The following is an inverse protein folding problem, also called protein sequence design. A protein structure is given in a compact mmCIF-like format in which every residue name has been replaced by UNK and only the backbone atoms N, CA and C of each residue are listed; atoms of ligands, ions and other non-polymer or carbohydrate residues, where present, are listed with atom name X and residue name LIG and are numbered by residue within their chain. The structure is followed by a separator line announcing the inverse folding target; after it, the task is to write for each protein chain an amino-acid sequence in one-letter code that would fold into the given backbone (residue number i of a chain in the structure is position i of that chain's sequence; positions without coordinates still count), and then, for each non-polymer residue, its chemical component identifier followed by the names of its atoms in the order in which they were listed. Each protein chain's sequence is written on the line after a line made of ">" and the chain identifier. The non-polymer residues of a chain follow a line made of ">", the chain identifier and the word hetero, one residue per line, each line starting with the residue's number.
data_IF_547910807924
#
_entry.id   IF_547910807924
#
_cell.length_a   1.000
_cell.length_b   1.000
_cell.length_c   1.000
_cell.angle_alpha   90.00
_cell.angle_beta   90.00
_cell.angle_gamma   90.00
#
_symmetry.space_group_name_H-M   'P 1'
#
loop_
_entity.id
_entity.type
_entity.pdbx_description
1 polymer ?
#
# COMPACT_ATOMS: atom_id res chain seq x y z
N UNK A 1 -36.37 -39.87 -17.67
CA UNK A 1 -35.89 -39.31 -16.36
C UNK A 1 -34.21 -39.00 -15.96
N UNK A 2 -33.27 -39.87 -15.85
CA UNK A 2 -32.16 -40.04 -15.75
C UNK A 2 -31.16 -38.97 -16.55
N UNK A 3 -31.41 -38.04 -17.72
CA UNK A 3 -30.82 -37.84 -18.36
C UNK A 3 -31.02 -36.23 -18.26
N UNK A 4 -32.37 -35.54 -17.86
CA UNK A 4 -32.95 -34.59 -17.81
C UNK A 4 -32.20 -34.13 -16.70
N UNK A 5 -32.13 -35.40 -15.15
CA UNK A 5 -31.50 -34.78 -14.12
C UNK A 5 -30.01 -34.77 -14.29
N UNK A 6 -29.54 -35.66 -14.89
CA UNK A 6 -27.76 -34.77 -15.12
C UNK A 6 -27.82 -33.22 -15.88
N UNK A 7 -28.57 -33.39 -16.59
CA UNK A 7 -28.07 -31.61 -17.58
C UNK A 7 -28.85 -30.68 -16.34
N UNK A 8 -29.50 -31.03 -15.75
CA UNK A 8 -29.93 -30.12 -14.41
C UNK A 8 -28.90 -30.03 -13.13
N UNK A 9 -28.01 -30.95 -12.85
CA UNK A 9 -27.32 -31.11 -11.94
C UNK A 9 -25.92 -30.42 -12.87
N UNK A 10 -25.44 -30.88 -14.14
CA UNK A 10 -24.35 -30.30 -15.16
C UNK A 10 -24.81 -28.40 -15.16
N UNK A 11 -26.09 -28.00 -14.91
CA UNK A 11 -26.41 -26.49 -15.37
C UNK A 11 -26.14 -25.81 -13.70
N UNK A 12 -26.30 -26.66 -12.68
CA UNK A 12 -26.08 -26.07 -11.46
C UNK A 12 -24.64 -26.46 -10.71
N UNK A 13 -23.77 -27.23 -11.64
CA UNK A 13 -22.10 -27.48 -11.06
C UNK A 13 -21.68 -26.01 -11.95
N UNK A 14 -22.39 -25.68 -13.27
CA UNK A 14 -22.07 -24.69 -13.68
C UNK A 14 -22.05 -23.08 -13.23
N UNK A 15 -23.38 -22.69 -12.37
CA UNK A 15 -23.51 -21.90 -11.90
C UNK A 15 -22.64 -21.62 -10.22
N UNK A 16 -22.60 -22.73 -9.98
CA UNK A 16 -21.34 -23.11 -8.92
C UNK A 16 -20.00 -21.99 -8.91
N UNK A 17 -19.78 -21.98 -10.25
CA UNK A 17 -18.31 -21.77 -10.74
C UNK A 17 -17.69 -20.56 -11.59
N UNK A 18 -18.94 -19.53 -10.91
CA UNK A 18 -18.50 -18.12 -11.11
C UNK A 18 -17.58 -17.72 -10.09
N UNK A 19 -16.36 -18.07 -10.52
CA UNK A 19 -15.30 -17.12 -9.28
C UNK A 19 -15.51 -16.07 -9.65
N UNK A 20 -15.85 -14.78 -8.90
CA UNK A 20 -15.69 -13.83 -8.57
C UNK A 20 -14.57 -13.04 -8.61
N UNK A 21 -14.25 -12.73 -9.60
CA UNK A 21 -13.03 -11.72 -9.87
C UNK A 21 -12.90 -10.68 -9.05
N UNK A 22 -11.57 -11.27 -7.73
CA UNK A 22 -11.66 -10.03 -6.75
C UNK A 22 -10.65 -8.97 -7.51
N UNK A 23 -11.55 -7.88 -7.75
CA UNK A 23 -10.92 -6.27 -8.43
C UNK A 23 -9.20 -6.40 -7.60
N UNK A 24 -8.18 -5.85 -8.04
CA UNK A 24 -7.25 -5.79 -7.21
C UNK A 24 -7.27 -4.52 -6.26
N UNK A 25 -6.76 -4.44 -5.36
CA UNK A 25 -7.07 -3.13 -4.68
C UNK A 25 -5.76 -2.29 -4.91
N UNK A 26 -6.03 -1.44 -4.80
CA UNK A 26 -4.80 -0.43 -5.82
C UNK A 26 -3.14 -0.46 -4.60
N UNK A 27 -2.29 -0.47 -5.84
CA UNK A 27 -1.04 -0.47 -5.27
C UNK A 27 -0.72 -0.23 -4.12
N UNK A 28 -0.24 -1.18 -3.02
CA UNK A 28 0.79 -1.37 -1.87
C UNK A 28 1.82 -2.03 -1.61
N UNK A 29 1.94 -1.83 -0.50
CA UNK A 29 3.46 -2.02 -0.17
C UNK A 29 3.26 -2.96 1.14
N UNK A 30 4.52 -4.13 1.47
CA UNK A 30 4.78 -4.78 2.39
C UNK A 30 5.14 -4.24 3.34
N UNK A 31 5.63 -3.51 3.28
CA UNK A 31 6.29 -2.59 4.53
C UNK A 31 5.12 -1.66 4.20
N UNK A 32 3.98 -1.34 4.72
CA UNK A 32 2.96 -0.25 4.15
C UNK A 32 3.44 0.90 5.16
N UNK A 33 4.07 0.97 6.38
CA UNK A 33 4.59 2.45 7.54
C UNK A 33 6.23 2.57 7.06
N UNK A 34 6.15 2.35 6.18
CA UNK A 34 8.05 2.76 4.99
C UNK A 34 7.38 3.96 4.04
N UNK A 35 5.50 4.02 3.87
CA UNK A 35 5.17 4.59 2.93
C UNK A 35 4.04 5.30 3.59
N UNK A 36 4.34 6.24 4.48
CA UNK A 36 3.31 7.22 5.60
C UNK A 36 1.94 7.72 4.83
N UNK A 37 2.50 8.61 3.69
CA UNK A 37 1.78 9.63 2.97
C UNK A 37 -0.08 8.77 2.31
N UNK A 38 0.92 7.41 1.88
CA UNK A 38 -0.34 6.90 0.86
C UNK A 38 -1.03 5.89 1.46
N UNK A 39 -0.31 5.30 2.88
CA UNK A 39 -1.18 4.96 3.58
C UNK A 39 -2.34 5.67 4.16
N UNK A 40 -2.06 6.79 5.10
CA UNK A 40 -3.38 8.15 5.99
C UNK A 40 -2.37 9.29 5.49
N UNK A 41 -2.85 10.01 5.07
CA UNK A 41 -2.71 11.73 4.59
C UNK A 41 -2.42 12.44 6.22
N UNK A 42 -3.42 12.21 6.63
CA UNK A 42 -3.31 12.06 8.67
C UNK A 42 -1.46 12.21 9.22
N UNK A 43 -0.78 10.80 8.48
CA UNK A 43 0.97 10.97 9.14
C UNK A 43 1.56 12.32 8.38
N UNK A 44 1.10 13.20 7.30
CA UNK A 44 1.97 14.09 7.15
C UNK A 44 2.06 14.84 8.10
N UNK A 45 3.53 15.27 8.74
CA UNK A 45 4.47 15.84 9.93
C UNK A 45 4.50 14.83 10.91
N UNK A 46 3.99 13.45 10.74
CA UNK A 46 3.90 12.42 12.13
C UNK A 46 5.66 11.96 12.03
N UNK A 47 6.31 13.00 12.71
CA UNK A 47 8.04 12.60 12.09
C UNK A 47 8.64 13.10 13.63
N UNK A 48 9.45 12.52 13.52
CA UNK A 48 10.68 13.25 14.61
C UNK A 48 11.65 14.12 14.10
N UNK A 49 11.19 15.41 13.49
CA UNK A 49 12.11 16.19 12.30
C UNK A 49 11.27 17.06 12.01
N UNK A 50 12.04 17.75 11.42
CA UNK A 50 11.16 19.30 10.33
C UNK A 50 10.80 18.29 8.93
N UNK A 51 11.81 17.28 8.27
CA UNK A 51 11.42 16.85 7.26
C UNK A 51 12.01 15.48 7.14
N UNK A 52 10.91 14.73 6.56
CA UNK A 52 10.82 13.22 5.79
C UNK A 52 11.25 12.87 4.81
N UNK A 53 11.98 12.22 3.57
CA UNK A 53 12.05 11.40 2.51
C UNK A 53 11.76 10.04 2.72
N UNK A 54 10.96 9.67 1.91
CA UNK A 54 10.83 7.94 1.99
C UNK A 54 10.71 7.90 0.37
N UNK A 55 11.18 6.86 0.26
CA UNK A 55 11.37 6.23 -1.43
C UNK A 55 11.38 4.29 -0.94
N UNK A 56 10.56 4.04 -1.84
CA UNK A 56 10.06 2.55 -2.00
C UNK A 56 9.98 1.82 -3.52
N UNK A 57 10.82 0.73 -3.46
CA UNK A 57 10.59 -0.20 -4.68
C UNK A 57 10.04 -1.51 -3.89
N UNK A 58 9.03 -2.06 -5.20
CA UNK A 58 8.59 -3.49 -4.77
C UNK A 58 8.64 -3.83 -6.08
N UNK A 59 9.38 -5.30 -6.03
CA UNK A 59 8.98 -6.14 -7.29
C UNK A 59 8.23 -7.41 -6.88
N UNK A 60 7.14 -7.62 -7.47
CA UNK A 60 6.15 -8.77 -7.10
C UNK A 60 5.62 -9.90 -8.37
N UNK A 61 6.06 -10.62 -7.67
CA UNK A 61 5.81 -11.98 -8.83
C UNK A 61 7.02 -11.98 -10.04
N UNK A 62 7.90 -11.67 -9.74
CA UNK A 62 9.02 -11.88 -10.64
C UNK A 62 9.54 -12.98 -11.04
N UNK A 63 8.66 -14.25 -10.64
CA UNK A 63 9.11 -15.16 -11.54
C UNK A 63 7.65 -15.95 -12.72
N UNK A 64 6.87 -14.56 -12.54
CA UNK A 64 5.95 -14.44 -14.10
C UNK A 64 6.29 -13.35 -14.90
N UNK A 65 6.21 -14.00 -16.14
CA UNK A 65 6.46 -12.63 -16.79
C UNK A 65 5.74 -11.67 -16.51
N UNK A 66 6.35 -10.17 -16.61
CA UNK A 66 6.07 -8.76 -16.71
C UNK A 66 5.36 -9.14 -15.10
N UNK A 67 5.79 -9.03 -14.21
CA UNK A 67 5.84 -8.41 -12.70
C UNK A 67 5.28 -7.41 -12.61
N UNK A 68 4.44 -7.05 -11.05
CA UNK A 68 4.25 -5.53 -10.88
C UNK A 68 5.44 -5.12 -9.86
N UNK A 69 6.29 -3.97 -11.13
CA UNK A 69 7.25 -3.33 -10.38
C UNK A 69 6.33 -2.40 -9.86
N UNK A 70 6.66 -1.69 -8.56
CA UNK A 70 5.84 -0.05 -7.64
C UNK A 70 7.29 0.41 -7.40
N UNK A 71 7.18 1.86 -8.13
CA UNK A 71 8.08 2.88 -7.48
C UNK A 71 7.48 3.73 -6.32
N UNK A 72 8.02 4.13 -5.52
CA UNK A 72 7.25 5.20 -4.59
C UNK A 72 7.96 6.22 -3.83
N UNK A 73 7.78 7.64 -3.79
CA UNK A 73 9.07 8.51 -3.60
C UNK A 73 8.07 9.78 -2.34
N UNK A 74 8.12 10.13 -1.20
CA UNK A 74 7.81 11.11 -0.47
C UNK A 74 8.36 12.07 0.06
N UNK A 75 7.54 12.91 0.51
CA UNK A 75 8.23 14.39 1.32
C UNK A 75 7.00 14.61 1.88
N UNK A 76 7.49 14.99 3.32
CA UNK A 76 6.75 15.66 4.58
C UNK A 76 7.42 16.36 4.90
N UNK A 77 7.25 18.04 5.04
CA UNK A 77 7.79 19.02 5.85
C UNK A 77 6.72 19.71 7.55
N UNK A 78 7.13 19.70 8.60
CA UNK A 78 6.80 20.43 9.44
C UNK A 78 7.43 21.77 10.04
N UNK A 79 6.87 22.46 9.05
CA UNK A 79 7.09 24.49 9.36
C UNK A 79 6.52 24.64 11.10
N UNK A 80 5.57 23.54 11.43
CA UNK A 80 5.36 23.92 12.86
C UNK A 80 5.18 22.68 13.88
N UNK A 81 4.45 22.66 15.11
CA UNK A 81 4.21 21.58 15.96
C UNK A 81 3.26 21.09 15.22
N UNK A 82 2.21 22.22 14.83
CA UNK A 82 0.69 22.07 14.26
C UNK A 82 0.33 21.16 13.23
N UNK A 83 0.82 22.14 12.39
CA UNK A 83 0.80 22.41 10.39
C UNK A 83 2.04 21.09 9.93
N UNK A 84 1.55 20.49 8.63
CA UNK A 84 2.61 19.69 7.95
C UNK A 84 1.94 19.73 6.65
N UNK A 85 2.94 19.84 5.92
CA UNK A 85 2.76 19.84 4.17
C UNK A 85 3.71 18.70 3.67
N UNK A 86 3.01 17.47 2.59
CA UNK A 86 3.55 16.54 1.83
C UNK A 86 3.15 16.76 0.81
N UNK A 87 3.88 15.80 0.18
CA UNK A 87 3.59 15.14 -1.76
C UNK A 87 4.32 14.01 -1.68
N UNK A 88 3.38 12.95 -2.33
CA UNK A 88 3.83 11.54 -2.77
C UNK A 88 3.54 11.46 -3.92
N UNK A 89 4.32 10.29 -4.45
CA UNK A 89 3.85 9.48 -6.16
C UNK A 89 4.48 8.50 -5.66
N UNK A 90 3.34 7.46 -6.68
CA UNK A 90 3.47 6.32 -6.63
C UNK A 90 3.59 6.00 -8.42
N UNK A 91 4.35 5.05 -8.73
CA UNK A 91 4.07 4.50 -10.18
C UNK A 91 4.04 2.88 -10.23
N UNK A 92 3.18 2.29 -10.42
CA UNK A 92 3.30 0.87 -10.97
C UNK A 92 3.07 0.29 -12.16
N UNK A 93 4.46 -0.71 -12.40
CA UNK A 93 4.16 -1.02 -14.06
C UNK A 93 3.56 -2.32 -13.85
N UNK A 94 2.32 -3.11 -14.81
CA UNK A 94 2.62 -4.53 -14.62
C UNK A 94 2.19 -5.07 -16.00
N UNK A 95 2.31 -6.14 -16.42
CA UNK A 95 1.75 -6.78 -17.60
C UNK A 95 2.17 -6.69 -18.74
N UNK A 96 1.94 -7.89 -19.59
CA UNK A 96 2.19 -7.50 -21.09
C UNK A 96 1.87 -6.21 -21.89
N UNK A 97 0.54 -5.82 -21.32
CA UNK A 97 0.03 -4.72 -22.13
C UNK A 97 0.80 -3.22 -21.61
N UNK A 98 1.91 -3.82 -21.03
CA UNK A 98 2.70 -2.25 -20.91
C UNK A 98 1.26 -1.62 -19.47
N UNK A 99 0.55 -1.66 -19.01
CA UNK A 99 -0.41 -1.20 -17.95
C UNK A 99 0.30 -0.34 -16.82
N UNK A 100 0.17 0.91 -16.58
CA UNK A 100 0.53 1.36 -15.89
C UNK A 100 -0.45 2.35 -15.05
N UNK A 101 -0.30 2.29 -13.76
CA UNK A 101 -1.02 3.06 -12.32
C UNK A 101 0.22 4.38 -11.99
N UNK A 102 -0.24 5.77 -12.23
CA UNK A 102 0.79 6.84 -11.80
C UNK A 102 -0.17 7.48 -10.76
N UNK A 103 -0.08 7.72 -9.67
CA UNK A 103 -0.60 8.43 -8.79
C UNK A 103 0.46 9.34 -8.22
N UNK A 104 -0.36 11.11 -8.16
CA UNK A 104 0.43 11.85 -7.18
C UNK A 104 -0.45 12.72 -6.51
N UNK A 105 0.20 13.06 -5.39
CA UNK A 105 -0.81 14.03 -4.10
C UNK A 105 -0.29 14.67 -3.60
N UNK A 106 -0.87 15.83 -3.07
CA UNK A 106 -0.32 17.22 -2.12
C UNK A 106 -1.02 16.89 -0.99
N UNK A 107 -0.90 16.69 0.20
CA UNK A 107 -0.92 16.42 1.23
C UNK A 107 -0.92 17.30 2.11
N UNK A 108 -2.07 17.48 3.24
CA UNK A 108 -1.73 18.56 4.23
C UNK A 108 -1.91 17.98 5.86
N UNK A 109 -1.75 18.30 6.84
CA UNK A 109 -2.10 17.94 8.14
C UNK A 109 -1.88 18.77 9.15
N UNK A 110 -3.26 18.55 9.93
CA UNK A 110 -3.12 18.99 11.00
C UNK A 110 -3.48 18.38 12.45
N UNK A 111 -1.73 18.87 13.61
CA UNK A 111 -1.67 17.87 15.01
C UNK A 111 -2.20 18.32 16.25
N UNK A 112 -3.31 18.03 16.83
CA UNK A 112 -3.19 19.12 18.42
C UNK A 112 -2.81 17.56 19.70
N UNK A 113 -2.24 18.17 20.51
CA UNK A 113 -2.15 17.71 21.53
C UNK A 113 -3.31 17.69 22.66
N UNK A 114 -3.61 16.53 22.88
CA UNK A 114 -5.02 15.59 23.47
C UNK A 114 -4.58 15.46 25.07
N UNK A 115 -2.70 15.44 25.56
CA UNK A 115 -2.36 15.56 26.60
C UNK A 115 -1.57 16.92 27.35
N UNK A 116 -1.70 17.07 28.32
CA UNK A 116 -1.40 18.23 29.24
C UNK A 116 0.10 18.17 28.91
N UNK A 117 1.28 17.42 28.58
CA UNK A 117 2.16 17.28 28.70
C UNK A 117 2.54 17.19 27.37
N UNK A 118 1.57 17.49 26.17
CA UNK A 118 1.72 17.66 24.65
C UNK A 118 2.52 16.67 24.04
N UNK A 119 2.48 15.39 24.72
CA UNK A 119 3.14 13.98 24.25
C UNK A 119 2.08 13.26 23.36
N UNK A 120 0.41 13.33 23.62
CA UNK A 120 -0.36 12.42 23.18
C UNK A 120 -1.13 13.85 22.61
N UNK A 121 -0.93 12.81 20.96
CA UNK A 121 -1.70 13.83 19.75
C UNK A 121 -2.43 12.71 18.89
N UNK A 122 -3.63 13.86 18.38
CA UNK A 122 -4.18 13.15 17.30
C UNK A 122 -4.32 14.63 15.99
N UNK A 123 -3.82 13.27 15.21
CA UNK A 123 -3.39 14.03 13.47
C UNK A 123 -4.56 14.09 12.75
N UNK A 124 -5.07 15.21 11.80
CA UNK A 124 -5.93 15.19 10.49
C UNK A 124 -5.58 15.72 9.39
N UNK A 125 -5.34 14.45 8.62
CA UNK A 125 -5.20 14.73 7.38
C UNK A 125 -5.98 15.25 6.08
N UNK A 126 -5.41 15.56 5.26
CA UNK A 126 -6.12 15.66 3.65
C UNK A 126 -4.98 15.56 2.53
N UNK A 127 -5.59 14.62 1.52
CA UNK A 127 -4.97 14.76 0.43
C UNK A 127 -5.64 15.52 -0.99
N UNK A 128 -5.10 15.90 -1.79
CA UNK A 128 -5.75 15.76 -3.27
C UNK A 128 -4.81 15.48 -4.24
N UNK A 129 -5.35 15.17 -5.61
CA UNK A 129 -4.01 15.12 -6.45
C UNK A 129 -4.55 14.27 -7.53
N UNK A 130 -4.19 13.52 -8.46
CA UNK A 130 -4.55 13.02 -9.97
C UNK A 130 -3.91 11.10 -9.66
N UNK A 131 -5.03 10.68 -10.25
CA UNK A 131 -4.17 9.21 -11.00
C UNK A 131 -4.41 9.17 -12.42
N UNK A 132 -3.11 8.81 -13.16
CA UNK A 132 -3.34 8.18 -14.18
C UNK A 132 -3.31 6.71 -14.55
N UNK A 133 -4.07 5.87 -15.70
CA UNK A 133 -4.06 5.44 -15.89
C UNK A 133 -3.57 4.63 -17.64
N UNK A 134 -2.87 4.24 -17.67
CA UNK A 134 -2.79 3.85 -18.89
C UNK A 134 -2.27 2.30 -19.34
N UNK A 135 -2.48 1.86 -20.72
CA UNK A 135 -2.09 0.79 -21.22
C UNK A 135 -1.83 0.65 -22.53
N UNK A 136 -1.27 -0.38 -23.39
CA UNK A 136 -1.06 -0.42 -24.60
C UNK A 136 -1.75 -1.65 -24.97
N UNK A 137 -2.98 -1.72 -26.24
CA UNK A 137 -3.18 -2.13 -26.61
C UNK A 137 -2.76 -2.94 -27.49
N UNK A 138 -1.88 -2.44 -27.81
CA UNK A 138 -0.97 -2.91 -29.60
C UNK A 138 -0.06 -4.53 -29.24
N UNK A 139 0.07 -4.19 -27.55
CA UNK A 139 0.89 -5.14 -26.72
C UNK A 139 0.07 -6.23 -26.45
N UNK A 140 -1.48 -6.32 -26.71
CA UNK A 140 -2.39 -7.50 -26.29
C UNK A 140 -2.39 -8.31 -27.12
N UNK A 141 -2.85 -9.59 -26.95
CA UNK A 141 -3.28 -10.87 -27.61
C UNK A 141 -4.45 -11.37 -27.20
N UNK A 142 -5.36 -10.94 -28.32
CA UNK A 142 -7.09 -11.46 -28.22
C UNK A 142 -7.27 -12.51 -28.83
N UNK A 143 -8.33 -13.26 -28.10
CA UNK A 143 -8.64 -14.81 -28.72
C UNK A 143 -8.91 -14.65 -30.44
N UNK A 144 -9.61 -13.47 -31.11
CA UNK A 144 -9.60 -13.33 -31.96
C UNK A 144 -8.40 -13.38 -32.92
N UNK A 145 -7.18 -12.97 -32.43
CA UNK A 145 -6.19 -13.61 -33.25
C UNK A 145 -5.55 -15.03 -32.98
N UNK A 146 -5.83 -15.56 -32.81
CA UNK A 146 -5.58 -16.96 -32.69
C UNK A 146 -6.04 -17.94 -33.37
N UNK A 147 -5.31 -18.57 -34.17
CA UNK A 147 -6.03 -19.36 -35.38
C UNK A 147 -5.32 -20.85 -34.86
N UNK A 148 -6.28 -21.97 -34.82
CA UNK A 148 -6.51 -23.19 -33.82
C UNK A 148 -4.74 -24.06 -34.59
N UNK A 149 -4.26 -23.43 -35.75
CA UNK A 149 -3.23 -24.52 -36.24
C UNK A 149 -1.90 -23.77 -36.61
N UNK A 150 -2.21 -22.72 -36.26
CA UNK A 150 -0.71 -21.74 -35.99
C UNK A 150 -0.31 -20.91 -35.10
N UNK A 151 -1.19 -20.63 -34.19
CA UNK A 151 -1.61 -20.13 -33.18
C UNK A 151 -1.83 -18.35 -33.48
N UNK A 152 -1.09 -17.47 -32.38
CA UNK A 152 -0.93 -16.10 -32.08
C UNK A 152 -0.77 -15.67 -33.68
N UNK A 153 -1.61 -14.69 -34.52
CA UNK A 153 -1.19 -14.27 -35.93
C UNK A 153 -1.56 -12.97 -35.42
N UNK A 154 -0.63 -11.55 -35.20
CA UNK A 154 -0.52 -10.04 -35.21
C UNK A 154 -1.63 -9.39 -36.25
N UNK A 155 -1.18 -10.14 -37.66
CA UNK A 155 -2.39 -9.58 -38.79
C UNK A 155 -3.65 -10.00 -38.35
N UNK A 156 -4.58 -10.86 -37.58
CA UNK A 156 -5.78 -10.38 -37.68
C UNK A 156 -6.26 -9.62 -37.18
N UNK A 157 -7.61 -8.92 -37.30
CA UNK A 157 -8.01 -7.87 -36.37
C UNK A 157 -8.50 -8.59 -34.97
N UNK A 158 -8.20 -7.91 -33.89
CA UNK A 158 -8.64 -7.81 -32.40
C UNK A 158 -9.88 -8.04 -32.38
N UNK A 159 -11.12 -7.63 -33.37
CA UNK A 159 -11.98 -6.73 -33.23
C UNK A 159 -12.47 -6.34 -31.56
N UNK A 160 -11.61 -5.36 -30.82
CA UNK A 160 -11.66 -4.98 -29.56
C UNK A 160 -11.30 -3.70 -30.06
N UNK A 161 -12.47 -2.60 -29.23
CA UNK A 161 -12.36 -1.35 -29.50
C UNK A 161 -12.03 -0.89 -27.98
N UNK A 162 -10.97 0.15 -27.68
CA UNK A 162 -10.99 0.55 -26.68
C UNK A 162 -10.99 2.31 -27.02
N UNK A 163 -12.14 2.86 -26.22
CA UNK A 163 -12.20 4.21 -26.13
C UNK A 163 -11.38 4.74 -25.26
N UNK A 164 -10.26 4.46 -24.50
CA UNK A 164 -9.49 5.19 -24.00
C UNK A 164 -8.61 3.67 -23.15
N UNK A 165 -7.48 4.37 -23.98
CA UNK A 165 -6.06 3.52 -23.80
C UNK A 165 -5.31 4.66 -22.72
N UNK A 166 -5.56 5.63 -22.32
CA UNK A 166 -4.75 6.45 -21.66
C UNK A 166 -5.94 7.54 -20.59
N UNK A 167 -5.81 7.62 -19.57
CA UNK A 167 -6.58 8.53 -18.84
C UNK A 167 -6.38 8.87 -17.32
N UNK A 168 -6.53 10.19 -17.10
CA UNK A 168 -6.06 11.15 -15.89
C UNK A 168 -7.38 11.43 -14.92
N UNK A 169 -7.58 11.15 -13.67
CA UNK A 169 -8.86 11.24 -13.25
C UNK A 169 -8.68 12.23 -11.93
N UNK A 170 -8.89 12.97 -11.30
CA UNK A 170 -8.68 13.98 -9.90
C UNK A 170 -8.94 13.13 -8.41
N UNK A 171 -8.30 12.96 -7.66
CA UNK A 171 -8.61 11.98 -6.79
C UNK A 171 -8.28 12.71 -5.35
N UNK A 172 -9.10 12.52 -4.50
CA UNK A 172 -8.62 13.00 -3.19
C UNK A 172 -9.26 11.71 -1.90
N UNK A 173 -8.09 11.93 -0.64
CA UNK A 173 -8.53 11.63 0.72
C UNK A 173 -8.65 12.27 2.19
N UNK A 174 -8.99 11.42 2.96
CA UNK A 174 -8.45 11.96 4.69
C UNK A 174 -8.56 11.31 5.25
N UNK A 175 -8.09 11.65 6.74
CA UNK A 175 -7.39 10.53 7.49
C UNK A 175 -7.58 11.28 8.45
N UNK A 176 -7.86 10.43 10.19
CA UNK A 176 -7.01 11.05 11.15
C UNK A 176 -6.59 9.82 12.11
N UNK A 177 -5.67 10.03 12.43
CA UNK A 177 -4.42 9.59 13.73
C UNK A 177 -4.56 9.96 15.01
N UNK A 178 -4.05 9.15 15.75
CA UNK A 178 -3.80 9.25 17.14
C UNK A 178 -2.39 8.30 17.26
N UNK A 179 -1.53 8.90 18.34
CA UNK A 179 0.17 8.51 18.96
C UNK A 179 0.37 9.09 20.01
N UNK A 180 0.69 7.72 20.77
CA UNK A 180 1.16 8.46 22.16
C UNK A 180 2.76 8.47 22.15
N UNK A 181 3.18 9.63 22.12
CA UNK A 181 4.78 10.09 21.89
C UNK A 181 5.63 9.83 23.43
N UNK A 182 5.15 9.70 24.31
CA UNK A 182 5.58 9.82 25.49
C UNK A 182 6.72 9.10 25.64
N UNK A 183 8.03 9.47 26.10
CA UNK A 183 9.03 8.66 25.71
C UNK A 183 9.31 7.76 27.75
N UNK A 184 8.46 8.44 28.43
CA UNK A 184 8.21 8.07 29.58
C UNK A 184 7.91 6.16 29.68
N UNK A 185 6.23 6.45 28.38
CA UNK A 185 6.20 5.36 29.05
C UNK A 185 6.66 3.71 28.08
N UNK A 186 5.73 2.86 28.75
CA UNK A 186 6.63 1.79 28.36
C UNK A 186 5.98 0.75 27.10
N UNK A 187 4.62 1.72 26.83
CA UNK A 187 3.97 1.06 25.83
C UNK A 187 3.21 2.44 25.15
N UNK A 188 3.51 2.59 24.13
CA UNK A 188 3.07 3.96 23.64
C UNK A 188 1.86 3.12 22.50
N UNK A 189 0.86 3.58 22.26
CA UNK A 189 0.20 3.41 21.41
C UNK A 189 -0.55 3.98 20.17
N UNK A 190 -0.96 3.96 18.90
CA UNK A 190 -0.54 4.57 17.77
C UNK A 190 -1.87 4.13 17.00
N UNK A 191 -2.13 4.82 16.04
CA UNK A 191 -3.47 4.16 15.18
C UNK A 191 -4.27 4.85 14.22
N UNK A 192 -4.75 4.86 13.47
CA UNK A 192 -5.60 6.15 12.42
C UNK A 192 -6.54 5.35 11.60
N UNK A 193 -7.04 5.88 10.57
CA UNK A 193 -8.42 5.26 9.80
C UNK A 193 -8.09 6.51 8.99
N UNK A 194 -8.03 6.29 7.43
CA UNK A 194 -8.09 6.66 6.28
C UNK A 194 -8.86 6.57 5.28
N UNK A 195 -9.99 7.29 4.27
CA UNK A 195 -10.52 7.20 3.11
C UNK A 195 -9.95 7.88 2.12
N UNK A 196 -9.56 6.93 1.28
CA UNK A 196 -9.09 7.36 -0.06
C UNK A 196 -10.28 6.81 -1.25
N UNK A 197 -9.96 7.58 -2.70
CA UNK A 197 -11.17 8.28 -3.20
C UNK A 197 -12.40 8.74 -2.98
N UNK A 198 -12.27 9.70 -2.20
CA UNK A 198 -13.68 10.39 -1.97
C UNK A 198 -14.20 11.40 -3.12
N UNK A 199 -13.19 11.64 -4.28
CA UNK A 199 -13.73 12.12 -5.48
C UNK A 199 -14.84 11.59 -6.09
N UNK A 200 -14.59 10.31 -6.25
CA UNK A 200 -15.22 9.11 -6.93
C UNK A 200 -15.29 9.63 -7.97
N UNK A 201 -14.45 9.68 -8.96
CA UNK A 201 -14.60 10.04 -10.02
C UNK A 201 -14.42 9.23 -11.33
N UNK A 202 -15.47 8.95 -12.70
CA UNK A 202 -15.82 7.98 -13.06
C UNK A 202 -14.01 7.27 -13.45
N UNK A 203 -14.73 6.12 -13.76
CA UNK A 203 -13.45 4.79 -14.22
C UNK A 203 -13.22 5.07 -15.57
N UNK A 204 -12.02 5.34 -16.03
CA UNK A 204 -11.46 5.98 -17.13
C UNK A 204 -11.83 4.87 -18.17
N UNK A 205 -11.64 3.65 -17.87
CA UNK A 205 -11.83 2.21 -18.50
C UNK A 205 -13.36 1.69 -18.49
N UNK A 206 -14.21 2.66 -18.09
CA UNK A 206 -15.55 2.10 -17.73
C UNK A 206 -15.99 2.22 -19.58
N UNK A 207 -17.40 1.16 -20.01
CA UNK A 207 -17.66 1.17 -21.23
C UNK A 207 -18.71 2.37 -21.02
N UNK A 208 -18.67 3.15 -22.47
CA UNK A 208 -19.28 4.05 -22.49
C UNK A 208 -20.61 3.77 -21.88
N UNK A 209 -21.54 5.17 -21.48
CA UNK A 209 -22.63 5.06 -21.05
C UNK A 209 -22.75 4.08 -19.65
N UNK A 210 -21.62 3.39 -18.66
CA UNK A 210 -21.78 3.25 -17.64
C UNK A 210 -20.99 4.57 -16.42
N UNK A 211 -22.02 4.28 -15.60
CA UNK A 211 -21.55 5.07 -14.42
C UNK A 211 -20.68 4.47 -13.37
N UNK A 212 -19.56 3.87 -13.98
CA UNK A 212 -18.69 3.23 -12.69
C UNK A 212 -17.58 4.20 -12.28
N UNK A 213 -17.92 4.22 -10.93
CA UNK A 213 -16.61 5.11 -10.30
C UNK A 213 -16.02 4.55 -9.64
N UNK A 214 -14.30 5.25 -9.73
CA UNK A 214 -13.15 4.52 -8.69
C UNK A 214 -14.22 4.38 -7.17
N UNK A 215 -13.96 3.25 -6.59
CA UNK A 215 -14.48 3.07 -4.90
C UNK A 215 -13.41 3.67 -4.22
N UNK A 216 -14.11 3.83 -2.88
CA UNK A 216 -13.81 4.21 -1.58
C UNK A 216 -12.95 2.99 -1.62
N UNK A 217 -12.15 3.54 -0.81
CA UNK A 217 -10.78 2.77 -0.55
C UNK A 217 -10.74 3.00 1.30
N UNK A 218 -11.04 2.02 2.26
CA UNK A 218 -11.07 2.89 3.61
C UNK A 218 -9.77 1.76 4.03
N UNK A 219 -9.23 2.33 5.11
CA UNK A 219 -7.70 1.85 5.54
C UNK A 219 -7.92 2.20 7.20
N UNK A 220 -7.66 1.00 7.84
CA UNK A 220 -7.66 1.18 9.70
C UNK A 220 -6.45 0.57 9.69
N UNK A 221 -5.51 1.25 10.54
CA UNK A 221 -3.70 0.19 11.20
C UNK A 221 -3.92 1.01 12.41
N UNK A 222 -3.23 -0.09 13.35
CA UNK A 222 -3.20 0.40 14.34
C UNK A 222 -1.59 -0.63 15.16
N UNK A 223 -1.15 -0.12 16.13
CA UNK A 223 -0.03 -0.88 16.76
C UNK A 223 0.11 -0.03 18.36
N UNK A 224 0.76 -1.14 18.67
CA UNK A 224 1.84 -0.85 20.16
C UNK A 224 3.02 -0.48 20.11
N UNK A 225 3.95 0.34 20.59
CA UNK A 225 5.55 0.11 20.82
C UNK A 225 5.25 -0.08 22.73
N UNK A 226 5.96 -1.36 22.38
CA UNK A 226 6.28 -1.91 24.26
C UNK A 226 7.82 -1.98 23.86
N UNK A 227 8.56 -1.27 24.96
CA UNK A 227 9.81 -1.03 25.67
C UNK A 227 10.02 -2.10 26.16
N UNK A 228 10.52 -3.58 26.01
CA UNK A 228 11.27 -4.66 26.57
C UNK A 228 11.99 -4.38 27.64
N UNK A 229 13.13 -3.72 27.16
CA UNK A 229 14.37 -3.36 27.71
C UNK A 229 14.68 -1.98 27.10
N UNK A 230 15.98 -1.49 28.06
CA UNK A 230 16.47 -0.29 26.88
C UNK A 230 17.21 -0.36 25.67
N UNK A 231 17.64 -1.93 25.27
CA UNK A 231 18.04 -2.23 23.76
C UNK A 231 17.21 -2.87 23.01
N UNK A 232 15.75 -2.84 23.13
CA UNK A 232 14.37 -3.77 22.64
C UNK A 232 13.05 -3.27 22.72
N UNK A 233 13.02 -2.59 21.60
CA UNK A 233 11.43 -2.87 21.66
C UNK A 233 10.73 -3.36 20.49
N UNK A 234 9.63 -4.20 20.99
CA UNK A 234 8.64 -4.58 20.44
C UNK A 234 7.18 -3.54 19.87
N UNK A 235 7.25 -4.14 18.46
CA UNK A 235 6.10 -2.85 17.81
C UNK A 235 4.81 -4.45 17.08
N UNK A 236 3.80 -4.29 17.54
CA UNK A 236 3.03 -5.52 17.23
C UNK A 236 1.89 -4.16 16.53
N UNK A 237 1.65 -4.77 15.32
CA UNK A 237 1.30 -3.91 14.70
C UNK A 237 0.02 -4.58 13.68
N UNK A 238 -1.19 -3.63 13.24
CA UNK A 238 -1.97 -4.29 12.40
C UNK A 238 -2.56 -3.54 10.81
N UNK A 239 -2.97 -3.98 10.21
CA UNK A 239 -3.65 -2.62 8.87
C UNK A 239 -4.84 -4.09 8.52
N UNK A 240 -5.68 -2.91 8.05
CA UNK A 240 -6.96 -3.63 7.43
C UNK A 240 -7.42 -2.45 6.33
N UNK A 241 -7.49 -2.60 5.14
CA UNK A 241 -8.05 -2.34 3.91
C UNK A 241 -8.95 -2.70 3.18
N UNK A 242 -10.08 -1.97 3.10
CA UNK A 242 -11.17 -2.85 1.98
C UNK A 242 -11.28 -1.32 0.71
N UNK A 243 -11.55 -2.18 -0.43
CA UNK A 243 -11.87 -1.62 -1.56
C UNK A 243 -12.90 -1.95 -2.34
N UNK A 244 -14.48 -1.88 -2.09
CA UNK A 244 -15.37 -2.94 -2.63
C UNK A 244 -15.69 -4.21 -2.06
N UNK A 245 -15.14 -5.24 -3.37
CA UNK A 245 -15.20 -6.49 -2.68
C UNK A 245 -14.23 -6.69 -2.05
N UNK A 246 -13.15 -6.07 -2.51
CA UNK A 246 -11.44 -6.58 -2.44
C UNK A 246 -11.09 -6.37 -0.90
N UNK A 247 -10.38 -7.24 0.15
CA UNK A 247 -9.79 -6.53 1.47
C UNK A 247 -8.47 -7.47 1.46
N UNK A 248 -7.66 -6.39 2.14
CA UNK A 248 -6.34 -6.93 2.72
C UNK A 248 -6.64 -6.94 4.19
N UNK A 249 -5.74 -7.79 4.84
CA UNK A 249 -5.51 -7.66 6.50
C UNK A 249 -4.33 -8.45 6.33
N UNK A 250 -3.74 -7.84 7.52
CA UNK A 250 -2.27 -8.23 7.94
C UNK A 250 -2.15 -7.72 8.84
N UNK A 251 -1.68 -8.56 10.16
CA UNK A 251 -0.98 -8.83 11.63
C UNK A 251 0.57 -9.46 11.36
N UNK A 252 1.27 -8.25 12.48
CA UNK A 252 2.65 -8.52 12.41
C UNK A 252 3.37 -8.03 13.53
N UNK A 253 4.26 -8.09 13.75
CA UNK A 253 5.34 -7.40 14.58
C UNK A 253 6.56 -7.40 13.83
N UNK A 254 7.67 -5.91 14.55
CA UNK A 254 8.85 -6.19 14.55
C UNK A 254 9.33 -5.37 15.51
N UNK A 255 10.48 -5.70 15.66
CA UNK A 255 11.58 -5.17 16.88
C UNK A 255 12.94 -4.34 16.38
N UNK A 256 13.05 -3.77 17.55
CA UNK A 256 14.39 -2.73 17.16
C UNK A 256 15.61 -3.59 17.88
N UNK A 257 16.28 -3.61 18.07
CA UNK A 257 18.08 -4.14 18.66
C UNK A 257 18.40 -2.87 18.56
N UNK A 258 18.42 -1.92 19.75
CA UNK A 258 19.33 -0.84 19.63
C UNK A 258 20.82 -1.33 19.58
N UNK A 259 21.84 -1.29 19.18
CA UNK A 259 23.06 -1.73 18.71
C UNK A 259 24.00 -0.20 19.78
N UNK A 260 23.54 0.48 19.61
CA UNK A 260 24.47 1.85 19.88
C UNK A 260 23.50 2.74 19.94
N UNK A 261 23.14 4.52 20.49
CA UNK A 261 22.14 5.06 21.29
C UNK A 261 21.44 5.82 19.67
N UNK A 262 22.70 5.93 18.73
CA UNK A 262 22.07 5.89 17.11
C UNK A 262 22.23 4.89 16.28
N UNK A 263 22.18 3.56 16.12
CA UNK A 263 22.19 2.50 15.14
C UNK A 263 21.24 1.39 16.31
N UNK A 264 20.36 0.74 15.24
CA UNK A 264 19.19 -0.65 15.68
C UNK A 264 19.18 -1.04 14.14
N UNK A 265 18.95 -2.68 14.46
CA UNK A 265 18.99 -3.67 13.86
C UNK A 265 17.00 -3.98 13.92
N UNK A 266 16.61 -3.81 12.90
CA UNK A 266 15.32 -4.36 12.79
C UNK A 266 14.78 -5.36 12.05
N UNK A 267 14.13 -6.03 12.95
CA UNK A 267 13.61 -7.21 12.40
C UNK A 267 12.02 -7.67 12.89
N UNK A 268 11.95 -8.17 11.24
CA UNK A 268 10.28 -8.46 11.96
C UNK A 268 9.58 -9.29 11.00
N UNK A 269 8.45 -9.53 11.08
CA UNK A 269 7.57 -10.57 10.38
C UNK A 269 6.05 -10.13 10.20
N UNK A 270 5.52 -10.50 9.03
CA UNK A 270 3.75 -9.93 8.72
C UNK A 270 3.09 -11.29 8.10
N UNK A 271 1.64 -11.50 8.46
CA UNK A 271 1.01 -12.60 8.02
C UNK A 271 -0.11 -11.28 7.46
N UNK A 272 0.11 -11.58 6.30
CA UNK A 272 -0.96 -11.30 5.15
C UNK A 272 -1.63 -11.84 4.63
N UNK A 273 -3.22 -11.83 5.64
CA UNK A 273 -4.07 -13.13 5.11
C UNK A 273 -4.46 -13.77 3.87
N UNK A 274 -4.85 -14.67 3.73
CA UNK A 274 -4.94 -15.32 2.00
C UNK A 274 -3.83 -15.02 1.10
N UNK A 275 -2.54 -14.16 1.41
CA UNK A 275 -1.96 -13.75 0.34
C UNK A 275 -0.26 -14.12 0.36
N UNK A 276 0.15 -13.91 1.96
CA UNK A 276 1.59 -14.03 2.01
C UNK A 276 2.14 -14.01 3.39
N UNK A 277 2.91 -14.48 3.48
CA UNK A 277 3.81 -14.54 4.98
C UNK A 277 5.31 -13.53 4.71
N UNK A 278 5.56 -12.61 5.43
CA UNK A 278 6.10 -11.62 5.01
C UNK A 278 7.45 -11.36 5.80
N UNK A 279 8.55 -11.62 5.33
CA UNK A 279 9.85 -11.30 6.49
C UNK A 279 10.46 -10.23 6.29
N UNK A 280 10.78 -9.35 7.50
CA UNK A 280 11.39 -7.85 7.24
C UNK A 280 12.99 -7.98 7.77
N UNK A 281 13.46 -7.53 7.50
CA UNK A 281 15.29 -6.72 8.26
C UNK A 281 15.05 -5.75 7.62
N UNK A 282 15.75 -4.33 9.02
CA UNK A 282 16.13 -2.84 8.05
C UNK A 282 17.08 -2.67 9.13
N UNK A 283 17.52 -1.43 9.19
CA UNK A 283 18.97 -1.03 9.54
C UNK A 283 18.44 0.50 9.94
N UNK A 284 18.52 0.87 10.75
CA UNK A 284 18.78 2.19 11.72
C UNK A 284 20.23 2.71 11.86
N UNK A 285 20.22 4.11 11.70
CA UNK A 285 21.79 4.91 11.77
C UNK A 285 21.12 6.21 11.60
N UNK A 286 21.52 6.69 12.89
CA UNK A 286 21.33 8.18 12.84
C UNK A 286 19.89 8.64 12.07
N UNK A 287 19.42 9.37 10.95
CA UNK A 287 18.60 9.57 10.42
C UNK A 287 18.02 8.91 9.28
N UNK A 288 18.60 8.02 9.28
CA UNK A 288 18.35 7.33 8.15
C UNK A 288 17.74 5.54 8.58
N UNK A 289 16.88 5.42 7.66
CA UNK A 289 15.90 3.60 8.24
C UNK A 289 16.29 3.35 6.58
N UNK A 290 16.67 1.92 6.72
CA UNK A 290 16.87 1.11 5.23
C UNK A 290 16.49 0.19 5.94
N UNK A 291 15.47 -0.77 4.70
CA UNK A 291 14.90 -1.60 4.93
C UNK A 291 14.51 -2.41 3.73
N UNK A 292 14.65 -4.05 3.70
CA UNK A 292 14.22 -4.76 3.08
C UNK A 292 13.14 -5.62 3.46
N UNK A 293 12.15 -6.49 2.70
CA UNK A 293 11.55 -7.36 2.57
C UNK A 293 11.24 -8.25 1.83
N UNK A 294 10.42 -9.50 2.02
CA UNK A 294 10.53 -10.65 1.14
C UNK A 294 9.29 -11.39 1.39
N UNK A 295 8.02 -10.95 0.69
CA UNK A 295 6.84 -11.91 0.64
C UNK A 295 7.10 -13.60 0.22
N UNK A 296 6.60 -14.04 0.64
CA UNK A 296 6.76 -16.05 0.65
C UNK A 296 5.16 -15.89 0.05
N UNK A 297 4.64 -15.89 -0.82
CA UNK A 297 3.06 -16.30 -1.33
C UNK A 297 2.83 -17.54 -0.89
N UNK A 298 0.96 -17.37 -0.18
CA UNK A 298 0.93 -18.27 0.57
C UNK A 298 -0.59 -18.67 -0.27
N UNK A 299 -1.09 -18.20 -1.03
CA UNK A 299 -2.39 -17.64 -1.73
C UNK A 299 -2.57 -18.96 -2.71
N UNK A 300 -3.78 -18.83 -3.59
CA UNK A 300 -3.72 -19.79 -4.91
C UNK A 300 -2.90 -19.89 -5.70
N UNK A 301 -1.90 -18.54 -5.75
CA UNK A 301 -1.00 -18.14 -7.04
C UNK A 301 0.37 -19.11 -6.28
N UNK A 302 0.55 -19.72 -5.31
CA UNK A 302 2.02 -20.28 -4.76
C UNK A 302 2.31 -21.56 -5.89
N UNK A 303 1.50 -22.07 -6.67
CA UNK A 303 1.57 -22.96 -7.76
C UNK A 303 2.15 -22.67 -8.84
N UNK A 304 1.85 -21.08 -9.55
CA UNK A 304 2.27 -20.23 -10.66
C UNK A 304 3.72 -19.93 -10.19
N UNK A 305 3.74 -19.59 -8.53
CA UNK A 305 4.91 -18.37 -8.78
C UNK A 305 5.94 -19.02 -7.76
N UNK A 306 5.99 -20.72 -7.74
CA UNK A 306 6.95 -21.43 -6.91
C UNK A 306 6.76 -21.03 -5.41
N UNK A 307 6.00 -20.07 -4.84
CA UNK A 307 6.34 -19.74 -3.32
C UNK A 307 6.64 -18.49 -3.68
N UNK A 308 7.38 -17.67 -4.46
CA UNK A 308 7.90 -16.61 -4.77
C UNK A 308 7.03 -15.38 -4.88
N UNK A 309 6.77 -14.46 -3.85
CA UNK A 309 5.73 -13.33 -3.66
C UNK A 309 6.56 -12.31 -4.08
N UNK A 310 7.53 -11.66 -3.82
CA UNK A 310 8.32 -10.70 -4.04
C UNK A 310 9.12 -10.18 -3.00
N UNK A 311 10.10 -8.93 -3.88
CA UNK A 311 11.28 -8.51 -2.39
C UNK A 311 10.76 -6.71 -2.48
N UNK A 312 11.22 -6.00 -1.55
CA UNK A 312 10.65 -4.78 -1.42
C UNK A 312 12.03 -4.28 -0.76
N UNK A 313 12.29 -3.06 -1.50
CA UNK A 313 13.36 -2.17 -0.52
C UNK A 313 12.53 -1.18 -0.24
N UNK A 314 12.90 -0.44 1.35
CA UNK A 314 12.72 0.75 1.61
C UNK A 314 13.55 1.82 1.90
N UNK A 315 13.80 3.36 1.94
CA UNK A 315 14.77 4.05 2.74
C UNK A 315 13.78 5.24 3.25
N UNK A 316 14.42 5.50 4.12
CA UNK A 316 13.53 6.88 5.08
C UNK A 316 14.85 7.73 6.01
N UNK A 317 14.85 8.77 5.22
CA UNK A 317 15.47 9.60 5.60
C UNK A 317 15.07 10.67 6.92
N UNK A 318 15.16 11.04 7.69
CA UNK A 318 14.69 12.42 8.47
C UNK A 318 15.56 13.45 8.99
N UNK A 319 15.37 14.90 8.47
CA UNK A 319 15.94 16.05 8.64
C UNK A 319 15.48 16.95 10.16
N UNK A 320 16.85 16.41 11.21
CA UNK A 320 16.52 17.04 12.41
C UNK A 320 17.16 18.10 12.43
N UNK A 321 16.35 19.24 12.50
CA UNK A 321 16.94 20.60 13.48
C UNK A 321 17.16 20.84 14.81
N UNK A 322 15.95 20.83 15.15
CA UNK A 322 15.92 20.62 16.57
C UNK A 322 15.46 19.25 17.18
N UNK A 323 15.92 19.16 18.23
CA UNK A 323 15.83 18.08 18.86
C UNK A 323 14.86 18.62 20.47
N UNK A 324 13.88 18.25 20.79
CA UNK A 324 13.50 18.46 21.78
C UNK A 324 13.53 17.45 22.75
N UNK A 325 14.51 17.84 24.30
CA UNK A 325 14.63 16.66 24.98
C UNK A 325 13.72 16.74 26.42
N UNK A 326 13.11 15.84 26.52
CA UNK A 326 12.97 14.12 26.19
C UNK A 326 12.50 14.25 24.98
N UNK A 327 13.08 13.64 24.36
CA UNK A 327 12.99 13.26 22.64
C UNK A 327 11.55 12.30 22.49
N UNK A 328 10.32 12.66 21.89
CA UNK A 328 8.80 12.21 22.26
C UNK A 328 9.38 11.01 20.92
N UNK A 329 8.88 10.04 21.43
CA UNK A 329 8.76 9.01 20.54
C UNK A 329 7.54 8.97 19.33
N UNK A 330 8.12 9.10 18.52
CA UNK A 330 7.42 8.97 17.36
C UNK A 330 7.42 7.57 16.55
N UNK A 331 5.78 7.05 16.72
CA UNK A 331 5.59 5.56 16.25
C UNK A 331 6.66 5.90 14.66
N UNK A 332 7.52 4.91 14.69
CA UNK A 332 7.91 4.39 13.52
C UNK A 332 7.11 3.49 12.67
N UNK A 333 6.65 4.43 11.36
CA UNK A 333 5.40 3.67 10.30
C UNK A 333 6.31 3.29 9.39
#
# INVERSE_FOLDING_TARGET
>A
MKKRVIVIMAILLQIGAISQLKAQIDPHFSQYYAYPLYLNPALTGVINGDTRINANFKNQYATINNAYQTGALSVDFRPTDKVAVGFNVINQAAGDVGYNYFAAYGSFGYAIAVSNDGYKKVSFGVQAGIINRSFDPTKAQFGSQFNPSSGFDPSLPSNENFLNTNATIFDAGAGVFYYDGDPLHNANFFGGVSVSHLARSKDPFAVDGSSLKLPIRYTVHAGIRIKASDYFDIIPHAIYMRQQKAEEKAVGAYSELKLQDDKGLILGGMYRFKDAAIANIGYHVNSLIIGASYDFNTSSLTRATSGNGGIELSISYVFRKRIQEPEAVCPRL
#
